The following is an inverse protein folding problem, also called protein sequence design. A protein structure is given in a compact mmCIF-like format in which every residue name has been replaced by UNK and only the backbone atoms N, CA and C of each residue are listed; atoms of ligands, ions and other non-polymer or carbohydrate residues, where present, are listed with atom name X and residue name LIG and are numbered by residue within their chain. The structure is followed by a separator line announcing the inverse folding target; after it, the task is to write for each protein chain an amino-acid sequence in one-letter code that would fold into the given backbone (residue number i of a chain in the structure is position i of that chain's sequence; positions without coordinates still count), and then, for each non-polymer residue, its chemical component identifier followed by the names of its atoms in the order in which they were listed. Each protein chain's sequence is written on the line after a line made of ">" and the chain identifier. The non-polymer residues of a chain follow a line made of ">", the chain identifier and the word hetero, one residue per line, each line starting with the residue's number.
data_IF_047428583508
#
_entry.id   IF_047428583508
#
_cell.length_a   1.000
_cell.length_b   1.000
_cell.length_c   1.000
_cell.angle_alpha   90.00
_cell.angle_beta   90.00
_cell.angle_gamma   90.00
#
_symmetry.space_group_name_H-M   'P 1'
#
loop_
_entity.id
_entity.type
_entity.pdbx_description
1 polymer ?
#
# COMPACT_ATOMS: atom_id res chain seq x y z
N UNK A 1 1.26 15.72 -18.48
CA UNK A 1 1.74 14.71 -16.98
C UNK A 1 2.52 14.30 -17.52
N UNK A 2 3.85 14.78 -16.55
CA UNK A 2 4.39 13.17 -16.54
C UNK A 2 3.72 12.31 -15.21
N UNK A 3 3.80 11.23 -16.02
CA UNK A 3 3.20 9.78 -15.75
C UNK A 3 3.70 8.93 -14.86
N UNK A 4 3.57 9.25 -13.02
CA UNK A 4 4.47 8.27 -12.40
C UNK A 4 3.61 6.65 -12.03
N UNK A 5 4.93 6.04 -12.10
CA UNK A 5 5.03 4.63 -12.34
C UNK A 5 4.20 4.04 -11.07
N UNK A 6 3.02 4.29 -10.50
CA UNK A 6 2.37 3.71 -9.62
C UNK A 6 2.10 2.29 -9.94
N UNK A 7 2.30 1.05 -9.57
CA UNK A 7 1.85 -0.33 -8.93
C UNK A 7 0.69 -0.53 -8.25
N UNK A 8 -0.54 -0.03 -8.94
CA UNK A 8 -2.11 0.22 -8.75
C UNK A 8 -2.52 -1.23 -8.90
N UNK A 9 -3.02 -2.19 -8.07
CA UNK A 9 -3.58 -3.44 -8.05
C UNK A 9 -5.07 -3.53 -8.21
N UNK A 10 -5.26 -4.28 -9.56
CA UNK A 10 -7.16 -4.55 -9.77
C UNK A 10 -7.41 -5.86 -8.80
N UNK A 11 -8.21 -5.53 -7.59
CA UNK A 11 -8.47 -6.17 -6.11
C UNK A 11 -10.45 -6.13 -6.57
N UNK A 12 -10.75 -7.28 -6.99
CA UNK A 12 -12.20 -6.71 -7.04
C UNK A 12 -12.88 -7.05 -5.76
N UNK A 13 -12.54 -6.96 -5.21
CA UNK A 13 -13.00 -6.86 -3.55
C UNK A 13 -12.68 -5.79 -2.81
N UNK A 14 -11.45 -4.44 -3.32
CA UNK A 14 -11.38 -3.38 -2.47
C UNK A 14 -10.19 -2.67 -3.93
N UNK A 15 -11.51 -2.42 -4.69
CA UNK A 15 -10.70 -1.32 -5.39
C UNK A 15 -10.14 0.22 -5.50
N UNK A 16 -9.42 0.45 -6.22
CA UNK A 16 -8.81 1.83 -6.61
C UNK A 16 -9.63 3.03 -6.55
N UNK A 17 -10.40 3.72 -5.95
CA UNK A 17 -11.02 4.73 -6.37
C UNK A 17 -10.52 6.44 -6.13
N UNK A 18 -10.22 6.67 -6.85
CA UNK A 18 -9.47 8.22 -7.39
C UNK A 18 -10.49 9.59 -7.02
N UNK A 19 -9.91 10.69 -6.42
CA UNK A 19 -10.85 11.57 -6.40
C UNK A 19 -10.37 12.83 -7.52
N UNK A 20 -11.32 13.01 -7.38
CA UNK A 20 -12.07 14.25 -9.29
C UNK A 20 -10.93 15.80 -8.86
N UNK A 21 -10.23 16.20 -10.06
CA UNK A 21 -9.76 17.27 -9.77
C UNK A 21 -9.92 18.69 -8.57
N UNK A 22 -11.54 18.67 -9.14
CA UNK A 22 -12.04 19.38 -8.37
C UNK A 22 -11.84 19.04 -6.76
N UNK A 23 -12.20 17.59 -6.04
CA UNK A 23 -11.71 17.56 -5.16
C UNK A 23 -10.57 17.88 -4.11
N UNK A 24 -9.51 17.28 -5.53
CA UNK A 24 -8.28 17.68 -4.95
C UNK A 24 -7.92 19.56 -4.78
N UNK A 25 -8.61 20.05 -5.79
CA UNK A 25 -8.32 21.59 -5.81
C UNK A 25 -8.56 22.05 -4.30
N UNK A 26 -10.41 21.88 -3.97
CA UNK A 26 -10.61 22.19 -2.76
C UNK A 26 -10.03 21.62 -1.61
N UNK A 27 -9.48 20.55 -1.58
CA UNK A 27 -8.28 20.11 -0.45
C UNK A 27 -6.82 21.07 -0.53
N UNK A 28 -6.38 21.19 -1.75
CA UNK A 28 -5.02 22.11 -1.61
C UNK A 28 -5.48 23.92 -1.03
N UNK A 29 -6.67 24.29 -1.23
CA UNK A 29 -7.26 25.52 -0.85
C UNK A 29 -7.20 25.57 0.63
N UNK A 30 -8.10 24.56 0.81
CA UNK A 30 -8.46 24.23 2.39
C UNK A 30 -7.61 23.86 3.36
N UNK A 31 -5.92 23.42 2.70
CA UNK A 31 -5.22 23.38 3.36
C UNK A 31 -4.16 24.46 3.26
N UNK A 32 -4.51 25.52 2.17
CA UNK A 32 -3.30 26.34 2.15
C UNK A 32 -1.93 26.03 1.57
N UNK A 33 -2.01 24.77 1.06
CA UNK A 33 -0.34 24.28 0.81
C UNK A 33 -0.42 23.59 -0.58
N UNK A 34 0.65 23.39 -1.30
CA UNK A 34 1.05 22.94 -2.49
C UNK A 34 1.35 21.28 -2.66
N UNK A 35 0.13 20.86 -3.67
CA UNK A 35 0.66 19.25 -3.41
C UNK A 35 1.76 18.91 -4.30
N UNK A 36 2.93 17.79 -3.82
CA UNK A 36 3.68 17.23 -5.22
C UNK A 36 3.04 16.63 -6.29
N UNK A 37 3.10 16.59 -7.43
CA UNK A 37 2.80 16.23 -8.57
C UNK A 37 2.13 14.41 -8.50
N UNK A 38 3.53 13.85 -7.73
CA UNK A 38 3.11 12.64 -8.03
C UNK A 38 2.26 11.94 -6.84
N UNK A 39 1.93 13.03 -5.46
CA UNK A 39 0.74 12.86 -4.27
C UNK A 39 -0.47 13.22 -5.55
N UNK A 40 -0.49 14.08 -6.13
CA UNK A 40 -1.70 14.66 -7.00
C UNK A 40 -2.09 13.35 -7.94
N UNK A 41 -1.40 12.50 -8.37
CA UNK A 41 -0.98 11.30 -9.37
C UNK A 41 -1.56 9.78 -8.51
N UNK A 42 -1.46 10.15 -7.26
CA UNK A 42 -1.38 9.28 -6.64
C UNK A 42 -3.06 8.99 -5.95
N UNK A 43 -3.62 10.81 -5.74
CA UNK A 43 -4.75 10.98 -5.49
C UNK A 43 -6.15 10.63 -6.43
N UNK A 44 -5.34 11.49 -7.74
CA UNK A 44 -6.90 10.83 -8.76
C UNK A 44 -6.53 9.61 -9.04
N UNK A 45 -6.08 8.36 -9.15
CA UNK A 45 -6.05 6.82 -9.30
C UNK A 45 -6.71 6.48 -7.84
N UNK A 46 -6.43 7.06 -6.78
CA UNK A 46 -6.57 5.70 -5.48
C UNK A 46 -6.99 6.76 -4.15
N UNK A 47 -7.29 8.21 -4.47
CA UNK A 47 -7.38 8.96 -3.42
C UNK A 47 -8.45 8.71 -2.60
N UNK A 48 -9.37 8.79 -2.89
CA UNK A 48 -10.98 8.02 -1.83
C UNK A 48 -10.66 6.62 -1.61
N UNK A 49 -10.31 6.03 -2.14
CA UNK A 49 -9.95 4.49 -1.49
C UNK A 49 -8.91 4.01 -1.95
N UNK A 50 -7.45 3.45 -1.32
CA UNK A 50 -7.13 2.66 -1.63
C UNK A 50 -6.57 1.41 -1.19
N UNK A 51 -6.86 0.48 -2.00
CA UNK A 51 -5.94 -0.90 -1.22
C UNK A 51 -4.67 -0.96 -0.86
N UNK A 52 -4.33 -0.40 -0.77
CA UNK A 52 -3.06 -0.47 -0.77
C UNK A 52 -2.33 0.74 0.67
N UNK A 53 -2.61 1.87 0.34
CA UNK A 53 -2.47 3.21 1.37
C UNK A 53 -3.60 4.15 1.26
N UNK A 54 -4.40 4.02 2.08
CA UNK A 54 -5.15 5.14 2.25
C UNK A 54 -5.06 6.40 2.90
N UNK A 55 -4.89 7.35 2.18
CA UNK A 55 -4.77 8.82 2.86
C UNK A 55 -5.75 9.50 3.38
N UNK A 56 -5.77 10.77 3.92
CA UNK A 56 -6.79 11.48 4.66
C UNK A 56 -7.03 12.19 3.57
N UNK A 57 -8.35 12.18 3.42
CA UNK A 57 -9.31 13.16 2.52
C UNK A 57 -10.48 13.89 3.03
N UNK A 58 -10.69 13.89 4.11
CA UNK A 58 -11.75 14.97 5.01
C UNK A 58 -10.54 15.41 4.92
N UNK A 59 -11.31 17.05 4.44
CA UNK A 59 -10.32 18.42 5.20
C UNK A 59 -9.99 18.64 6.58
N UNK A 60 -11.26 18.33 7.41
CA UNK A 60 -11.25 19.19 8.84
C UNK A 60 -10.35 17.95 9.63
N UNK A 61 -9.99 16.80 9.28
CA UNK A 61 -9.37 15.70 9.83
C UNK A 61 -7.93 16.10 9.02
N UNK A 62 -8.06 16.15 7.69
CA UNK A 62 -6.29 16.65 7.56
C UNK A 62 -5.02 17.96 8.18
N UNK A 63 -6.70 18.72 8.46
CA UNK A 63 -5.72 19.96 9.03
C UNK A 63 -5.53 19.48 10.35
N UNK A 64 -6.53 18.85 10.93
CA UNK A 64 -6.52 18.37 12.26
C UNK A 64 -5.20 17.62 12.62
N UNK A 65 -4.95 16.68 11.77
CA UNK A 65 -3.68 15.64 11.47
C UNK A 65 -1.92 16.64 11.58
N UNK A 66 -2.67 17.62 10.45
CA UNK A 66 -1.54 18.42 9.91
C UNK A 66 -0.96 19.44 11.24
N UNK A 67 -1.69 19.84 12.06
CA UNK A 67 -1.28 20.56 13.18
C UNK A 67 -0.50 20.02 14.63
N UNK A 68 -1.60 19.28 14.45
CA UNK A 68 -0.48 18.19 15.57
C UNK A 68 0.49 17.46 15.29
N UNK A 69 0.50 16.91 13.63
CA UNK A 69 2.21 16.94 13.52
C UNK A 69 3.28 18.40 13.81
N UNK A 70 2.79 19.19 13.09
CA UNK A 70 3.47 20.41 13.09
C UNK A 70 4.08 20.50 14.48
N UNK A 71 3.05 20.43 15.79
CA UNK A 71 3.38 20.79 17.33
C UNK A 71 3.96 19.32 17.34
N UNK A 72 4.28 18.82 17.12
CA UNK A 72 5.58 17.44 17.47
C UNK A 72 6.85 17.36 16.59
N UNK A 73 6.62 17.50 15.86
CA UNK A 73 7.67 17.93 14.54
C UNK A 73 8.59 19.76 15.37
N UNK A 74 7.42 20.85 15.93
CA UNK A 74 8.22 21.95 17.01
C UNK A 74 8.57 21.03 18.49
N UNK A 75 8.00 20.40 18.66
CA UNK A 75 8.69 19.83 20.51
C UNK A 75 10.16 18.67 20.02
N UNK A 76 9.89 18.25 18.45
CA UNK A 76 11.63 17.79 18.13
C UNK A 76 12.54 18.56 17.87
N UNK A 77 11.96 20.01 17.52
CA UNK A 77 13.41 21.31 17.27
C UNK A 77 13.59 20.60 15.57
N UNK A 78 12.89 20.08 14.92
CA UNK A 78 12.99 19.43 13.21
C UNK A 78 12.02 20.39 12.33
N UNK A 79 12.67 20.39 11.35
CA UNK A 79 11.73 20.83 10.11
C UNK A 79 10.96 21.97 10.41
N UNK A 80 11.87 23.15 11.65
CA UNK A 80 10.98 24.37 11.86
C UNK A 80 10.13 25.61 11.02
N UNK A 81 11.17 25.62 9.81
CA UNK A 81 10.95 26.48 9.04
C UNK A 81 10.44 26.01 7.54
N UNK A 82 10.18 24.83 7.83
CA UNK A 82 10.37 23.89 6.21
C UNK A 82 8.52 23.80 5.95
N UNK A 83 8.36 23.54 4.74
CA UNK A 83 6.70 23.78 4.37
C UNK A 83 6.15 21.65 4.47
N UNK A 84 5.16 21.71 5.28
CA UNK A 84 4.76 20.29 5.84
C UNK A 84 3.51 19.58 5.37
N UNK A 85 3.52 18.92 4.57
CA UNK A 85 2.44 18.44 4.26
C UNK A 85 2.15 17.07 5.05
N UNK A 86 0.76 16.90 6.30
CA UNK A 86 0.79 15.22 6.51
C UNK A 86 -0.20 14.90 5.93
N UNK A 87 -0.23 14.06 5.49
CA UNK A 87 -1.26 12.47 4.45
C UNK A 87 -1.88 12.05 5.11
N UNK A 88 -1.47 11.54 6.22
CA UNK A 88 -2.32 10.18 7.11
C UNK A 88 -1.59 10.43 8.68
N UNK A 89 -2.70 10.11 9.59
CA UNK A 89 -2.03 9.42 10.50
C UNK A 89 -2.57 7.90 11.00
N UNK A 90 -1.71 7.10 11.23
CA UNK A 90 -2.15 5.91 12.18
C UNK A 90 -1.96 6.17 13.66
N UNK A 91 -2.33 4.88 14.35
CA UNK A 91 -2.58 4.82 15.60
C UNK A 91 -0.94 5.46 16.27
N UNK A 92 -0.29 5.26 15.84
CA UNK A 92 1.63 5.60 16.56
C UNK A 92 2.40 6.47 15.45
N UNK A 93 1.98 6.86 14.32
CA UNK A 93 2.51 6.94 13.20
C UNK A 93 1.98 8.47 12.73
N UNK A 94 3.00 9.52 11.98
CA UNK A 94 2.34 10.28 10.86
C UNK A 94 3.06 9.99 9.50
N UNK A 95 2.79 10.60 8.24
CA UNK A 95 3.21 9.81 7.28
C UNK A 95 2.97 11.57 6.74
N UNK A 96 4.02 12.34 5.86
CA UNK A 96 4.26 13.23 5.67
C UNK A 96 4.94 13.74 4.75
N UNK A 97 4.99 14.90 3.97
CA UNK A 97 6.04 14.97 2.60
C UNK A 97 6.44 16.21 3.44
N UNK A 98 8.42 16.94 3.14
CA UNK A 98 8.44 17.88 3.22
C UNK A 98 8.74 18.49 1.92
N UNK A 99 7.95 19.40 1.65
CA UNK A 99 7.52 20.42 0.55
C UNK A 99 8.86 21.78 0.11
N UNK A 100 9.01 21.91 0.99
CA UNK A 100 10.73 22.62 0.78
C UNK A 100 11.32 21.79 0.45
N UNK A 101 11.56 20.16 0.11
CA UNK A 101 12.38 19.60 -0.58
C UNK A 101 12.05 19.04 -1.54
N UNK A 102 13.11 18.67 -2.75
CA UNK A 102 12.72 17.85 -3.98
C UNK A 102 11.06 17.90 -4.78
N UNK A 103 10.88 19.32 -5.08
CA UNK A 103 9.98 19.40 -5.91
C UNK A 103 9.33 18.72 -6.94
N UNK A 104 9.41 17.75 -7.46
CA UNK A 104 9.15 16.50 -8.33
C UNK A 104 8.58 15.55 -8.20
N UNK A 105 9.49 14.82 -6.84
CA UNK A 105 8.94 13.85 -6.37
C UNK A 105 9.36 13.54 -4.72
N UNK A 106 8.38 13.81 -4.12
CA UNK A 106 8.62 14.07 -2.85
C UNK A 106 9.18 13.11 -1.74
N UNK A 107 9.80 13.07 -0.82
CA UNK A 107 10.38 12.24 -0.05
C UNK A 107 9.24 11.64 1.39
N UNK A 108 8.73 10.79 1.11
CA UNK A 108 7.80 10.11 2.16
C UNK A 108 8.61 10.25 3.22
N UNK A 109 8.41 11.40 4.62
CA UNK A 109 8.83 10.90 5.99
C UNK A 109 7.85 10.57 6.94
N UNK A 110 8.00 9.72 7.56
CA UNK A 110 7.53 8.95 8.86
C UNK A 110 8.00 9.18 10.58
N UNK A 111 6.87 9.99 10.71
CA UNK A 111 7.25 10.14 12.16
C UNK A 111 6.58 8.99 13.23
N UNK A 112 7.31 8.53 14.13
CA UNK A 112 6.67 7.33 15.11
C UNK A 112 7.30 6.93 15.94
N UNK A 113 6.61 6.33 17.38
CA UNK A 113 7.57 6.25 18.47
C UNK A 113 8.07 5.04 18.44
N UNK A 114 9.36 4.39 18.33
CA UNK A 114 9.94 3.20 18.40
C UNK A 114 10.37 2.77 19.91
N UNK A 115 10.31 1.65 20.17
CA UNK A 115 10.84 0.76 21.51
C UNK A 115 12.48 0.98 21.51
N UNK A 116 13.04 1.41 22.33
CA UNK A 116 14.26 1.56 22.49
C UNK A 116 14.66 0.61 23.88
N UNK A 117 13.85 0.43 24.51
CA UNK A 117 13.92 -0.53 25.41
C UNK A 117 12.79 -1.13 26.08
N UNK A 118 12.38 -2.77 25.51
CA UNK A 118 11.15 -3.52 25.70
C UNK A 118 11.17 -4.03 27.48
N UNK A 119 12.66 -3.86 28.03
CA UNK A 119 11.99 -4.08 29.37
C UNK A 119 11.83 -2.67 30.62
N UNK A 120 11.72 -1.86 29.98
CA UNK A 120 11.43 -0.74 30.65
C UNK A 120 10.21 0.27 29.49
N UNK A 121 9.72 -0.07 29.27
CA UNK A 121 8.53 0.61 27.81
C UNK A 121 9.27 1.82 27.59
N UNK A 122 10.00 1.92 27.58
CA UNK A 122 10.99 3.63 26.74
C UNK A 122 10.73 3.32 25.63
N UNK A 123 10.14 4.56 24.98
CA UNK A 123 9.62 4.80 23.40
C UNK A 123 10.20 5.66 23.38
N UNK A 124 10.70 6.31 22.00
CA UNK A 124 11.39 7.57 21.11
C UNK A 124 10.41 7.67 20.07
N UNK A 125 10.27 9.23 19.89
CA UNK A 125 9.93 9.59 18.47
C UNK A 125 11.11 9.52 17.73
N UNK A 126 11.02 8.79 16.57
CA UNK A 126 12.07 8.83 15.46
C UNK A 126 11.76 9.32 14.19
N UNK A 127 12.13 10.17 13.27
CA UNK A 127 11.81 10.70 12.02
C UNK A 127 12.65 9.57 11.21
N UNK A 128 11.92 8.98 10.02
CA UNK A 128 12.58 8.11 8.85
C UNK A 128 11.97 8.30 7.73
N UNK A 129 12.56 7.80 6.58
CA UNK A 129 12.47 7.64 5.28
C UNK A 129 11.31 6.84 5.00
N UNK A 130 10.60 6.90 4.12
CA UNK A 130 9.53 5.96 3.78
C UNK A 130 10.37 4.39 3.22
N UNK A 131 10.13 3.57 2.94
CA UNK A 131 10.78 2.30 2.48
C UNK A 131 10.85 2.78 0.83
N UNK A 132 12.68 2.95 0.81
CA UNK A 132 12.28 3.88 -0.74
C UNK A 132 12.60 5.56 -1.16
N UNK A 133 13.29 5.60 -1.48
CA UNK A 133 13.90 7.40 -1.97
C UNK A 133 13.30 8.43 -2.00
N UNK A 134 11.70 7.70 -2.60
CA UNK A 134 10.60 8.64 -2.70
C UNK A 134 9.23 7.66 -2.35
N UNK A 135 8.45 8.57 -2.49
CA UNK A 135 6.88 8.24 -2.35
C UNK A 135 6.23 6.89 -3.53
N UNK A 136 6.64 7.51 -4.53
CA UNK A 136 6.55 6.55 -5.73
C UNK A 136 7.17 5.48 -5.56
N UNK A 137 8.42 5.01 -5.07
CA UNK A 137 9.09 3.72 -5.02
C UNK A 137 8.53 3.47 -3.33
N UNK A 138 7.89 4.17 -2.35
CA UNK A 138 7.25 3.59 -1.20
C UNK A 138 5.90 2.80 -1.94
N UNK A 139 5.10 3.32 -2.45
CA UNK A 139 3.79 2.87 -2.81
C UNK A 139 3.78 1.37 -3.17
N UNK A 140 5.17 1.29 -4.58
CA UNK A 140 5.35 0.17 -5.27
C UNK A 140 6.42 -1.25 -4.88
N UNK A 141 6.63 -0.23 -3.07
CA UNK A 141 7.04 -1.42 -2.38
C UNK A 141 6.52 -2.27 -1.65
N UNK A 142 4.86 -1.03 -1.20
CA UNK A 142 4.49 -1.74 -0.81
C UNK A 142 2.76 -2.42 -0.98
N UNK A 143 2.70 -2.34 -2.47
CA UNK A 143 2.39 -2.62 -3.42
C UNK A 143 2.72 -4.36 -3.61
N UNK A 144 4.30 -4.58 -3.92
CA UNK A 144 4.91 -5.52 -3.75
C UNK A 144 4.54 -6.54 -2.84
N UNK A 145 4.81 -6.12 -1.46
CA UNK A 145 4.83 -6.51 -0.19
C UNK A 145 3.04 -7.69 -0.44
N UNK A 146 2.55 -6.43 -0.27
CA UNK A 146 0.99 -7.07 0.09
C UNK A 146 0.71 -8.05 -1.01
N UNK A 147 0.81 -7.52 -2.49
CA UNK A 147 0.12 -8.51 -3.55
C UNK A 147 1.74 -9.28 -4.07
N UNK A 148 2.82 -9.23 -4.42
CA UNK A 148 3.75 -10.05 -4.92
C UNK A 148 4.30 -11.24 -4.24
N UNK A 149 3.71 -11.43 -2.58
CA UNK A 149 3.70 -12.89 -2.28
C UNK A 149 3.02 -13.44 -2.77
N UNK A 150 1.35 -12.58 -3.18
CA UNK A 150 0.38 -13.78 -3.77
C UNK A 150 0.62 -14.23 -4.55
N UNK A 151 1.07 -13.37 -5.95
CA UNK A 151 1.13 -13.73 -7.11
C UNK A 151 2.29 -14.65 -7.08
N UNK A 152 3.21 -14.92 -6.33
CA UNK A 152 4.34 -15.83 -6.54
C UNK A 152 3.96 -17.18 -6.09
N UNK A 153 3.04 -16.94 -4.98
CA UNK A 153 2.50 -18.24 -4.14
C UNK A 153 1.57 -18.74 -5.29
N UNK A 154 0.28 -17.96 -6.01
CA UNK A 154 0.10 -18.68 -7.12
C UNK A 154 0.99 -19.31 -8.42
N UNK A 155 1.56 -18.73 -8.70
CA UNK A 155 2.78 -19.26 -9.97
C UNK A 155 3.41 -20.44 -9.47
N UNK A 156 4.00 -20.61 -7.86
CA UNK A 156 4.36 -22.00 -7.49
C UNK A 156 3.54 -23.07 -7.83
N UNK A 157 2.38 -23.19 -7.51
CA UNK A 157 1.08 -23.81 -7.69
C UNK A 157 0.62 -24.33 -9.09
N UNK A 158 0.87 -23.72 -9.91
CA UNK A 158 0.88 -23.76 -11.61
C UNK A 158 1.49 -25.05 -11.97
N UNK A 159 2.98 -25.24 -11.99
CA UNK A 159 3.19 -26.37 -12.49
C UNK A 159 2.75 -27.35 -11.89
N UNK A 160 2.49 -27.85 -10.32
CA UNK A 160 1.74 -28.76 -9.47
C UNK A 160 0.85 -28.84 -10.19
N UNK A 161 -0.12 -28.32 -10.55
CA UNK A 161 -1.79 -28.40 -11.46
C UNK A 161 -1.26 -29.16 -12.77
N UNK A 162 -0.11 -28.66 -13.35
CA UNK A 162 -0.14 -29.07 -14.58
C UNK A 162 0.65 -30.49 -14.82
N UNK A 163 1.22 -30.82 -13.52
CA UNK A 163 1.83 -32.48 -13.88
C UNK A 163 0.67 -33.22 -12.72
N UNK A 164 -0.21 -32.85 -12.29
CA UNK A 164 -1.36 -33.49 -11.06
C UNK A 164 -2.29 -33.92 -12.29
N UNK A 165 -2.64 -33.30 -13.25
CA UNK A 165 -3.70 -33.50 -14.37
C UNK A 165 -3.46 -34.67 -15.19
N UNK A 166 -2.37 -34.93 -15.51
CA UNK A 166 -1.92 -36.40 -16.62
C UNK A 166 -2.12 -37.41 -15.67
N UNK A 167 -1.81 -37.46 -14.11
CA UNK A 167 -1.66 -38.68 -13.34
C UNK A 167 -3.40 -38.65 -12.80
N UNK A 168 -4.08 -37.58 -12.70
CA UNK A 168 -5.81 -37.71 -12.35
C UNK A 168 -6.33 -38.33 -13.15
N UNK A 169 -6.26 -38.32 -15.01
CA UNK A 169 -6.17 -38.90 -16.13
C UNK A 169 -6.24 -40.34 -15.96
N UNK A 170 -4.73 -40.54 -15.45
CA UNK A 170 -4.53 -41.78 -15.71
C UNK A 170 -5.24 -43.22 -14.78
N UNK A 171 -5.21 -42.35 -13.50
CA UNK A 171 -5.57 -42.86 -12.35
C UNK A 171 -7.45 -43.33 -12.75
N UNK A 172 -8.08 -42.31 -12.91
CA UNK A 172 -9.50 -42.23 -13.79
C UNK A 172 -9.63 -43.44 -14.73
N UNK A 173 -8.65 -43.50 -15.66
CA UNK A 173 -9.03 -45.00 -16.56
C UNK A 173 -8.73 -46.02 -15.81
N UNK A 174 -7.52 -45.98 -14.92
CA UNK A 174 -7.37 -47.80 -14.37
C UNK A 174 -8.59 -47.85 -13.67
N UNK A 175 -9.31 -46.76 -12.83
CA UNK A 175 -10.44 -46.80 -11.89
C UNK A 175 -11.85 -47.60 -12.75
N UNK A 176 -11.89 -47.11 -13.78
CA UNK A 176 -12.79 -47.15 -14.88
C UNK A 176 -12.88 -48.38 -15.76
N UNK A 177 -11.52 -49.02 -15.96
CA UNK A 177 -11.04 -50.05 -16.22
C UNK A 177 -11.23 -51.21 -15.31
N UNK A 178 -10.84 -51.24 -13.73
CA UNK A 178 -11.03 -52.29 -13.06
C UNK A 178 -12.57 -52.40 -12.18
N UNK A 179 -13.36 -51.16 -12.58
CA UNK A 179 -14.92 -51.21 -12.50
C UNK A 179 -15.23 -52.48 -13.51
N UNK A 180 -15.65 -52.36 -14.80
CA UNK A 180 -15.63 -52.76 -15.68
C UNK A 180 -15.19 -54.39 -15.61
N UNK A 181 -13.92 -54.76 -15.60
CA UNK A 181 -13.08 -56.07 -15.03
C UNK A 181 -14.40 -56.80 -14.09
N UNK A 182 -14.56 -55.93 -12.71
CA UNK A 182 -15.47 -56.48 -12.16
C UNK A 182 -16.51 -56.82 -12.46
N UNK A 183 -17.15 -56.10 -13.08
CA UNK A 183 -18.67 -56.28 -13.34
C UNK A 183 -18.70 -57.08 -14.92
N UNK A 184 -17.95 -57.53 -15.51
CA UNK A 184 -17.85 -58.94 -16.57
C UNK A 184 -17.25 -60.14 -15.77
N UNK A 185 -16.67 -59.90 -14.99
CA UNK A 185 -15.73 -61.24 -14.25
C UNK A 185 -16.36 -61.57 -12.90
N UNK A 186 -17.08 -60.79 -12.37
CA UNK A 186 -17.66 -60.43 -10.95
C UNK A 186 -19.12 -61.49 -11.16
N UNK A 187 -19.52 -61.10 -12.22
CA UNK A 187 -20.85 -62.03 -12.82
C UNK A 187 -21.24 -63.53 -13.56
N UNK A 188 -19.68 -64.06 -13.53
CA UNK A 188 -19.86 -65.66 -13.18
C UNK A 188 -19.61 -66.65 -11.36
#
# INVERSE_FOLDING_TARGET
>A
MEKFNFRFVDDPKNQNVGLTFEEIDALKEKMGLRFPKAYIDYLLNAGKNSNLFNVETNSNELQKIQKELRLELNLLNVFQNEEILCIKKNFEAYYFFNLSENKGKPTLYILSEICINENWNAFQKRITKGEGEDFVTFINRLAEREYGITITQHLKNIPLHIIALPIAIVFIVVAGVMILIEKIWGEN
#
